data_IF_082871033818
#
_entry.id   IF_082871033818
#
_cell.length_a   1.000
_cell.length_b   1.000
_cell.length_c   1.000
_cell.angle_alpha   90.00
_cell.angle_beta   90.00
_cell.angle_gamma   90.00
#
_symmetry.space_group_name_H-M   'P 1'
#
loop_
_entity.id
_entity.type
_entity.pdbx_description
1 polymer ?
#
# COMPACT_ATOMS: atom_id res chain seq x y z
N UNK A 1 0.95 21.83 1.31
CA UNK A 1 1.60 21.01 1.01
C UNK A 1 1.05 19.67 1.52
N UNK A 2 0.68 18.94 0.60
CA UNK A 2 -0.50 17.64 1.51
C UNK A 2 0.13 16.46 1.15
N UNK A 3 0.75 15.79 1.59
CA UNK A 3 1.13 14.42 1.93
C UNK A 3 0.60 13.60 1.28
N UNK A 4 -0.53 13.65 2.09
CA UNK A 4 -1.67 12.42 1.25
C UNK A 4 -2.27 12.24 0.16
N UNK A 5 -2.35 13.61 -0.41
CA UNK A 5 -3.30 13.87 -1.76
C UNK A 5 -1.68 13.94 -2.68
N UNK A 6 -0.26 13.31 -2.58
CA UNK A 6 0.10 13.92 -3.88
C UNK A 6 0.43 12.70 -4.81
N UNK A 7 -0.38 11.86 -4.84
CA UNK A 7 -0.69 10.30 -5.35
C UNK A 7 -2.07 10.75 -5.82
N UNK A 8 -2.35 11.13 -7.27
CA UNK A 8 -4.22 11.28 -7.75
C UNK A 8 -4.50 9.82 -7.67
N UNK A 9 -5.91 9.71 -7.54
CA UNK A 9 -6.32 8.13 -7.55
C UNK A 9 -6.20 7.32 -6.47
N UNK A 10 -4.94 7.49 -5.84
CA UNK A 10 -4.98 6.85 -4.52
C UNK A 10 -5.88 6.57 -3.25
N UNK A 11 -5.91 5.92 -2.96
CA UNK A 11 -6.84 5.70 -1.38
C UNK A 11 -7.08 6.75 -0.29
N UNK A 12 -5.60 7.19 -0.47
CA UNK A 12 -5.19 8.81 0.48
C UNK A 12 -6.63 10.09 -0.61
N UNK A 13 -6.40 10.25 -1.89
CA UNK A 13 -7.19 11.12 -2.35
C UNK A 13 -8.59 10.72 -2.19
N UNK A 14 -8.78 9.70 -2.50
CA UNK A 14 -10.26 9.21 -1.83
C UNK A 14 -11.43 9.61 -0.85
N UNK A 15 -10.11 9.26 -0.06
CA UNK A 15 -10.32 9.93 1.38
C UNK A 15 -10.13 11.38 1.73
N UNK A 16 -9.69 11.84 1.48
CA UNK A 16 -9.27 13.10 1.82
C UNK A 16 -9.63 14.17 0.84
N UNK A 17 -9.84 14.12 -0.54
CA UNK A 17 -9.82 14.99 -1.92
C UNK A 17 -11.31 15.42 -1.57
N UNK A 18 -11.78 14.07 -1.50
CA UNK A 18 -13.56 13.87 -2.02
C UNK A 18 -14.47 14.48 -0.92
N UNK A 19 -15.33 15.34 -1.50
CA UNK A 19 -16.29 16.06 -0.49
C UNK A 19 -16.85 14.96 0.13
N UNK A 20 -16.51 14.73 1.31
CA UNK A 20 -17.50 13.47 2.45
C UNK A 20 -16.35 13.58 3.45
N UNK A 21 -17.07 12.68 4.44
CA UNK A 21 -15.99 12.02 5.26
C UNK A 21 -15.34 11.18 5.08
N UNK A 22 -14.44 10.83 5.04
CA UNK A 22 -13.30 9.22 4.76
C UNK A 22 -14.65 8.22 5.69
N UNK A 23 -14.29 7.08 4.68
CA UNK A 23 -14.86 5.77 5.75
C UNK A 23 -14.56 5.21 6.65
N UNK A 24 -13.15 5.71 7.75
CA UNK A 24 -12.32 5.62 8.55
C UNK A 24 -12.84 6.31 9.95
N UNK A 25 -12.87 5.08 11.21
CA UNK A 25 -13.09 5.14 12.18
C UNK A 25 -11.90 6.22 12.71
N UNK A 26 -12.58 7.40 13.57
CA UNK A 26 -12.11 8.25 14.81
C UNK A 26 -11.94 8.01 15.97
N UNK A 27 -10.43 7.94 16.67
CA UNK A 27 -10.65 8.01 17.99
C UNK A 27 -10.81 9.08 18.86
N UNK A 28 -10.97 9.46 19.93
CA UNK A 28 -11.72 10.64 20.63
C UNK A 28 -10.48 11.69 20.36
N UNK A 29 -9.37 11.93 20.18
CA UNK A 29 -8.81 13.08 19.66
C UNK A 29 -9.05 13.61 17.98
N UNK A 30 -9.39 12.89 17.36
CA UNK A 30 -10.06 13.10 15.73
C UNK A 30 -8.92 12.39 15.17
N UNK A 31 -8.15 11.35 15.48
CA UNK A 31 -7.17 10.65 14.50
C UNK A 31 -7.58 9.44 13.87
N UNK A 32 -7.50 9.49 12.62
CA UNK A 32 -8.38 8.48 11.59
C UNK A 32 -7.33 7.29 12.42
N UNK A 33 -8.63 6.12 12.30
CA UNK A 33 -8.08 4.40 12.54
C UNK A 33 -7.79 3.73 11.32
N UNK A 34 -6.61 2.67 11.07
CA UNK A 34 -6.37 2.26 9.79
C UNK A 34 -5.79 0.70 10.31
N UNK A 35 -6.65 -0.46 10.03
CA UNK A 35 -6.41 -1.53 10.26
C UNK A 35 -5.72 -2.25 9.44
N UNK A 36 -4.25 -1.57 9.47
CA UNK A 36 -3.04 -1.62 8.25
C UNK A 36 -1.93 -1.88 8.86
N UNK A 37 -0.62 -3.10 8.70
CA UNK A 37 0.38 -2.80 8.87
C UNK A 37 1.38 -1.59 9.08
N UNK A 38 1.59 -0.92 10.76
CA UNK A 38 1.63 0.63 10.71
C UNK A 38 3.75 0.32 10.11
N UNK A 39 4.09 -0.77 10.35
CA UNK A 39 5.82 -0.78 9.57
C UNK A 39 6.09 -0.36 8.37
N UNK A 40 5.22 -0.92 7.40
CA UNK A 40 5.00 -0.95 5.86
C UNK A 40 4.12 0.69 5.64
N UNK A 41 3.21 1.05 6.45
CA UNK A 41 2.75 2.41 6.39
C UNK A 41 3.77 3.60 6.86
N UNK A 42 4.68 2.75 7.56
CA UNK A 42 5.98 4.19 7.61
C UNK A 42 6.79 4.30 6.06
N UNK A 43 6.71 3.82 5.48
CA UNK A 43 7.56 3.41 4.20
C UNK A 43 6.61 4.30 3.05
N UNK A 44 5.49 3.98 2.84
CA UNK A 44 4.56 4.70 2.38
C UNK A 44 4.63 6.49 3.01
N UNK A 45 4.55 6.38 3.76
CA UNK A 45 4.55 7.93 4.36
C UNK A 45 5.59 8.38 3.69
N UNK A 46 7.04 8.11 3.79
CA UNK A 46 7.97 8.61 3.17
C UNK A 46 8.09 8.42 1.61
N UNK A 47 7.61 7.44 1.24
CA UNK A 47 7.24 7.79 -0.39
C UNK A 47 6.81 8.99 -0.55
N UNK A 48 5.59 8.51 0.10
CA UNK A 48 4.57 10.18 -0.84
C UNK A 48 5.43 11.20 -0.04
N UNK A 49 6.03 11.55 1.02
CA UNK A 49 6.60 12.41 1.78
C UNK A 49 7.90 13.35 0.40
N UNK A 50 8.48 12.12 0.15
CA UNK A 50 9.76 12.64 -1.00
C UNK A 50 8.79 12.59 -2.45
N UNK A 51 8.38 11.91 -3.01
CA UNK A 51 7.26 12.29 -3.61
C UNK A 51 7.02 14.00 -4.50
N UNK A 52 6.38 14.04 -2.71
CA UNK A 52 5.58 15.53 -2.95
C UNK A 52 6.97 16.69 -2.71
N UNK A 53 7.98 16.35 -2.68
CA UNK A 53 9.33 17.07 -3.06
C UNK A 53 10.25 16.74 -3.92
N UNK A 54 10.18 16.04 -5.28
CA UNK A 54 10.51 15.74 -5.90
C UNK A 54 11.79 14.95 -5.87
N UNK A 55 11.70 14.56 -4.53
CA UNK A 55 13.22 14.01 -4.10
C UNK A 55 13.45 12.43 -4.52
N UNK A 56 14.46 11.54 -4.50
CA UNK A 56 14.42 10.28 -4.50
C UNK A 56 13.58 9.44 -3.62
N UNK A 57 12.60 8.98 -4.29
CA UNK A 57 11.89 8.37 -3.33
C UNK A 57 11.97 6.36 -3.13
N UNK A 58 12.18 6.43 -3.99
CA UNK A 58 13.45 4.72 -4.22
C UNK A 58 14.09 4.41 -3.25
N UNK A 59 15.00 5.52 -2.44
CA UNK A 59 15.57 5.90 -1.53
C UNK A 59 15.05 5.16 0.05
N UNK A 60 13.48 5.15 -0.03
CA UNK A 60 12.98 4.68 1.36
C UNK A 60 12.66 3.21 0.68
N UNK A 61 12.82 2.19 0.09
CA UNK A 61 12.27 0.97 -0.33
C UNK A 61 13.18 -0.08 0.55
N UNK A 62 12.71 -0.96 0.98
CA UNK A 62 13.57 -1.84 1.92
C UNK A 62 14.47 -2.94 0.97
N UNK A 63 15.52 -3.32 1.36
CA UNK A 63 16.46 -4.25 0.57
C UNK A 63 16.02 -6.26 0.96
N UNK A 64 15.43 -5.89 1.97
CA UNK A 64 14.77 -7.42 2.30
C UNK A 64 13.37 -7.79 1.98
N UNK A 65 13.47 -9.40 1.31
CA UNK A 65 12.66 -9.91 0.43
C UNK A 65 11.59 -9.39 1.09
N UNK A 66 11.39 -10.42 2.03
CA UNK A 66 9.95 -10.31 3.09
C UNK A 66 9.43 -8.62 3.41
N UNK A 67 10.22 -7.55 3.61
CA UNK A 67 9.83 -6.69 3.66
C UNK A 67 9.04 -5.67 2.01
N UNK A 68 9.71 -6.19 0.91
CA UNK A 68 9.23 -6.21 -0.39
C UNK A 68 7.99 -6.67 -0.27
N UNK A 69 7.86 -8.05 0.27
CA UNK A 69 6.36 -8.35 -0.20
C UNK A 69 5.64 -8.42 0.85
N UNK A 70 5.28 -7.50 1.72
CA UNK A 70 4.68 -6.86 2.60
C UNK A 70 4.30 -5.39 2.10
N UNK A 71 5.35 -5.02 1.71
CA UNK A 71 5.33 -3.49 1.21
C UNK A 71 4.27 -3.49 -0.33
N UNK A 72 4.30 -4.54 -0.88
CA UNK A 72 3.73 -4.43 -2.27
C UNK A 72 2.33 -4.66 -1.69
N UNK A 73 2.06 -5.72 -1.09
CA UNK A 73 0.68 -5.73 -0.52
C UNK A 73 -0.01 -4.10 -0.05
N UNK A 74 0.55 -3.44 0.60
CA UNK A 74 0.36 -2.47 1.45
C UNK A 74 0.09 -1.30 0.80
N UNK A 75 1.01 -1.43 -0.72
CA UNK A 75 1.00 -0.28 -1.71
C UNK A 75 0.02 -0.64 -2.54
N UNK A 76 -0.26 -2.15 -3.00
CA UNK A 76 -1.89 -2.26 -3.41
C UNK A 76 -3.18 -1.94 -2.56
N UNK A 77 -3.04 -2.18 -1.68
CA UNK A 77 -4.39 -1.38 -0.74
C UNK A 77 -4.46 -0.09 -0.99
N UNK A 78 -3.35 0.88 -0.33
CA UNK A 78 -4.03 2.13 -0.83
C UNK A 78 -3.44 2.50 -2.25
N UNK A 79 -3.42 1.50 -3.49
CA UNK A 79 -3.67 2.13 -4.62
C UNK A 79 -2.66 3.15 -5.07
N UNK A 80 -1.28 2.76 -4.94
CA UNK A 80 0.13 3.34 -5.08
C UNK A 80 0.38 2.11 -6.20
N UNK A 81 0.23 2.65 -7.51
CA UNK A 81 0.55 1.58 -8.33
C UNK A 81 2.10 1.59 -8.70
N UNK A 82 2.76 2.93 -8.90
CA UNK A 82 4.20 3.18 -8.94
C UNK A 82 5.31 2.34 -7.67
N UNK A 83 4.83 2.12 -6.74
CA UNK A 83 5.12 2.58 -5.47
C UNK A 83 5.11 0.81 -5.40
N UNK A 84 4.13 -0.16 -5.47
CA UNK A 84 4.15 -1.47 -5.63
C UNK A 84 4.77 -2.19 -6.89
N UNK A 85 4.27 -1.60 -7.96
CA UNK A 85 5.71 -2.06 -9.29
C UNK A 85 7.17 -2.30 -8.91
N UNK A 86 7.54 -0.92 -8.39
CA UNK A 86 8.72 -0.75 -7.96
C UNK A 86 8.94 -1.82 -6.95
N UNK A 87 8.36 -1.63 -5.84
CA UNK A 87 8.64 -3.13 -4.92
C UNK A 87 8.53 -4.77 -5.39
N UNK A 88 7.93 -4.81 -6.76
CA UNK A 88 7.56 -5.89 -7.38
C UNK A 88 9.13 -6.46 -8.18
N UNK A 89 9.45 -5.55 -8.77
CA UNK A 89 10.71 -5.34 -9.71
C UNK A 89 12.11 -5.29 -8.81
N UNK A 90 12.21 -4.97 -7.49
CA UNK A 90 13.37 -4.97 -6.09
C UNK A 90 12.86 -6.53 -5.82
N UNK A 91 11.69 -7.00 -5.09
CA UNK A 91 11.80 -8.78 -4.86
C UNK A 91 11.87 -9.65 -6.22
N UNK A 92 11.65 -9.42 -7.22
CA UNK A 92 11.99 -10.24 -8.16
C UNK A 92 13.74 -9.97 -8.19
N UNK A 93 14.27 -8.98 -8.65
CA UNK A 93 15.88 -8.99 -8.47
C UNK A 93 16.71 -9.93 -7.40
N UNK A 94 15.94 -9.75 -5.89
CA UNK A 94 16.79 -10.21 -4.81
C UNK A 94 16.40 -11.83 -5.20
N UNK A 95 15.50 -12.31 -6.03
CA UNK A 95 15.62 -13.46 -6.47
C UNK A 95 16.27 -14.13 -7.75
N UNK A 96 17.17 -13.35 -8.28
CA UNK A 96 17.98 -13.88 -9.07
C UNK A 96 19.27 -14.83 -8.50
N UNK A 97 19.20 -14.56 -7.10
CA UNK A 97 20.52 -15.39 -5.84
C UNK A 97 19.90 -16.69 -5.40
N UNK A 98 18.48 -17.18 -5.71
CA UNK A 98 18.09 -18.16 -5.17
C UNK A 98 16.84 -18.78 -5.41
N UNK A 99 15.82 -18.27 -5.48
CA UNK A 99 14.32 -18.86 -5.81
C UNK A 99 13.30 -18.05 -6.07
N UNK A 100 13.20 -17.93 -7.86
CA UNK A 100 12.10 -17.42 -7.98
C UNK A 100 10.51 -18.24 -7.95
N UNK A 101 10.68 -19.15 -7.91
CA UNK A 101 9.14 -19.92 -7.16
C UNK A 101 8.02 -19.34 -6.12
N UNK A 102 8.94 -18.52 -5.12
CA UNK A 102 7.96 -18.12 -4.07
C UNK A 102 7.29 -16.79 -4.17
N UNK A 103 8.25 -16.07 -4.63
CA UNK A 103 7.66 -14.74 -5.41
C UNK A 103 6.58 -15.04 -6.16
N UNK A 104 6.37 -15.91 -7.18
CA UNK A 104 5.76 -16.17 -8.10
C UNK A 104 4.13 -16.43 -7.56
N UNK A 105 4.53 -17.25 -6.12
CA UNK A 105 3.52 -18.15 -5.64
C UNK A 105 3.04 -16.98 -4.45
N UNK A 106 3.75 -16.11 -3.97
CA UNK A 106 3.20 -15.17 -2.71
C UNK A 106 2.23 -13.87 -4.32
N UNK A 107 2.87 -13.53 -5.18
CA UNK A 107 2.51 -12.91 -6.28
C UNK A 107 0.64 -13.52 -6.52
N UNK A 108 0.90 -14.44 -6.87
CA UNK A 108 -0.08 -15.23 -7.62
C UNK A 108 -1.21 -15.19 -6.47
N UNK A 109 -0.72 -15.15 -4.99
CA UNK A 109 -1.90 -15.65 -4.09
C UNK A 109 -2.82 -14.39 -3.51
N UNK A 110 -1.78 -12.83 -3.81
CA UNK A 110 -2.34 -11.98 -3.63
C UNK A 110 -3.38 -11.38 -4.45
N UNK A 111 -3.17 -11.90 -5.87
CA UNK A 111 -4.33 -11.51 -7.07
C UNK A 111 -5.53 -12.70 -6.20
N UNK A 112 -5.29 -13.90 -5.85
CA UNK A 112 -6.05 -14.33 -5.63
C UNK A 112 -7.18 -14.48 -4.31
N UNK A 113 -6.98 -13.73 -3.10
CA UNK A 113 -7.69 -13.53 -2.26
C UNK A 113 -8.67 -12.60 -3.10
N UNK A 114 -10.07 -13.16 -2.85
CA UNK A 114 -10.96 -12.09 -2.84
C UNK A 114 -10.85 -11.75 -1.67
N UNK A 115 -10.74 -9.57 -1.37
CA UNK A 115 -11.13 -9.10 -0.74
C UNK A 115 -12.74 -9.42 -0.35
N UNK A 116 -12.84 -10.52 0.99
CA UNK A 116 -14.50 -10.24 1.22
C UNK A 116 -15.74 -9.37 1.61
N UNK A 117 -16.12 -9.42 0.59
CA UNK A 117 -17.58 -8.24 0.40
C UNK A 117 -18.48 -9.33 -0.43
N UNK A 118 -18.58 -10.63 0.73
CA UNK A 118 -19.86 -11.35 0.05
C UNK A 118 -20.78 -10.93 1.16
N UNK A 119 -21.64 -10.22 1.04
CA UNK A 119 -22.69 -9.50 1.86
C UNK A 119 -23.85 -10.53 1.77
N UNK A 120 -23.92 -12.09 2.02
CA UNK A 120 -24.56 -12.88 2.33
C UNK A 120 -25.97 -12.09 2.77
N UNK A 121 -26.99 -11.80 1.56
CA UNK A 121 -28.56 -11.61 1.82
C UNK A 121 -28.95 -11.37 3.33
N UNK A 122 -29.24 -10.21 4.22
CA UNK A 122 -30.55 -10.28 5.04
C UNK A 122 -31.55 -9.98 4.27
N UNK A 123 -32.70 -10.39 3.73
CA UNK A 123 -33.51 -9.95 3.05
C UNK A 123 -34.64 -10.52 4.17
N UNK A 124 -35.34 -9.17 4.75
CA UNK A 124 -36.81 -8.93 5.34
C UNK A 124 -37.20 -10.08 6.06
#
# INVERSE_FOLDING_TARGET
MNTLLQVDHSLFDQWFNRKGKPPLETDSKGAYFIDRDPISFGIILNYLRLKSKQQLWEACLPKDPDRLALLTQEAEYYKLHQLREQAIALLQSCTEKSDVSYVNEVLARSFSCPQGLDGKSLKK
#
